data_IF_081201308138
#
_entry.id   IF_081201308138
#
_cell.length_a   1.000
_cell.length_b   1.000
_cell.length_c   1.000
_cell.angle_alpha   90.00
_cell.angle_beta   90.00
_cell.angle_gamma   90.00
#
_symmetry.space_group_name_H-M   'P 1'
#
loop_
_entity.id
_entity.type
_entity.pdbx_description
1 polymer ?
#
# COMPACT_ATOMS: atom_id res chain seq x y z
N UNK A 1 -10.62 11.68 -8.54
CA UNK A 1 -9.28 10.97 -8.87
C UNK A 1 -9.14 9.62 -9.44
N UNK A 2 -8.23 9.88 -10.78
CA UNK A 2 -7.90 8.63 -11.65
C UNK A 2 -6.54 8.29 -11.65
N UNK A 3 -6.56 6.81 -11.41
CA UNK A 3 -4.96 6.85 -10.81
C UNK A 3 -4.19 5.15 -12.06
N UNK A 4 -3.36 5.31 -12.53
CA UNK A 4 -2.96 4.42 -13.31
C UNK A 4 -1.19 4.16 -12.32
N UNK A 5 -1.50 2.45 -12.17
CA UNK A 5 -0.02 2.22 -11.66
C UNK A 5 1.10 2.62 -12.51
N UNK A 6 1.84 3.02 -12.01
CA UNK A 6 3.26 3.48 -12.30
C UNK A 6 3.85 2.26 -12.08
N UNK A 7 4.06 1.40 -11.06
CA UNK A 7 5.47 0.42 -10.76
C UNK A 7 4.73 -0.96 -11.49
N UNK A 8 4.46 -1.39 -13.20
CA UNK A 8 3.47 -2.69 -13.58
C UNK A 8 5.03 -3.85 -13.52
N UNK A 9 3.95 -4.39 -13.18
CA UNK A 9 4.83 -5.84 -13.36
C UNK A 9 5.16 -6.26 -14.66
N UNK A 10 6.82 -6.68 -14.95
CA UNK A 10 6.97 -6.87 -16.23
C UNK A 10 6.24 -7.69 -17.00
N UNK A 11 5.26 -9.26 -16.03
CA UNK A 11 4.44 -10.12 -16.69
C UNK A 11 3.26 -9.41 -16.97
N UNK A 12 2.73 -8.07 -16.68
CA UNK A 12 1.16 -7.39 -16.81
C UNK A 12 1.67 -6.42 -17.77
N UNK A 13 3.15 -5.95 -18.32
CA UNK A 13 3.07 -4.28 -18.98
C UNK A 13 2.30 -4.93 -20.84
N UNK A 14 2.51 -6.09 -21.28
CA UNK A 14 1.20 -5.99 -22.45
C UNK A 14 -0.02 -5.99 -22.29
N UNK A 15 -0.70 -6.14 -20.65
CA UNK A 15 -2.25 -5.84 -21.06
C UNK A 15 -2.03 -4.88 -19.88
N UNK A 16 -1.59 -3.88 -19.26
CA UNK A 16 -1.56 -2.73 -18.73
C UNK A 16 -0.87 -1.35 -19.49
N UNK A 17 -1.47 -0.28 -19.63
CA UNK A 17 -0.86 0.74 -19.67
C UNK A 17 0.11 1.39 -18.18
N UNK A 18 1.20 1.42 -18.63
CA UNK A 18 2.28 1.95 -17.37
C UNK A 18 1.57 4.03 -17.05
N UNK A 19 1.42 3.86 -15.75
CA UNK A 19 0.75 4.98 -15.46
C UNK A 19 2.27 5.77 -15.48
N UNK A 20 1.88 7.59 -15.91
CA UNK A 20 2.82 8.52 -15.75
C UNK A 20 2.99 9.75 -14.90
N UNK A 21 1.69 9.85 -14.08
CA UNK A 21 1.11 11.07 -13.42
C UNK A 21 0.84 10.70 -11.74
N UNK A 22 0.93 11.43 -10.85
CA UNK A 22 0.61 10.98 -9.65
C UNK A 22 -0.11 12.23 -8.99
N UNK A 23 -1.09 12.48 -8.28
CA UNK A 23 -2.10 13.04 -7.83
C UNK A 23 -2.63 12.70 -6.59
N UNK A 24 -3.05 13.72 -6.08
CA UNK A 24 -3.65 13.20 -4.78
C UNK A 24 -5.17 14.32 -4.81
N UNK A 25 -6.40 13.94 -3.83
CA UNK A 25 -7.41 14.71 -3.82
C UNK A 25 -7.66 15.51 -2.70
N UNK A 26 -8.26 16.32 -2.28
CA UNK A 26 -9.09 16.95 -0.80
C UNK A 26 -9.96 16.07 -0.96
N UNK A 27 -10.86 16.22 0.79
CA UNK A 27 -11.94 15.05 0.79
C UNK A 27 -11.87 16.10 2.29
N UNK A 28 -13.25 15.43 2.13
CA UNK A 28 -13.88 16.29 4.15
C UNK A 28 -12.88 16.11 5.07
N UNK A 29 -12.31 14.38 4.93
CA UNK A 29 -11.57 14.08 6.05
C UNK A 29 -9.97 14.54 5.96
N UNK A 30 -9.29 14.77 4.92
CA UNK A 30 -8.13 15.43 4.53
C UNK A 30 -7.73 15.08 3.26
N UNK A 31 -6.33 15.45 3.04
CA UNK A 31 -5.96 15.10 1.26
C UNK A 31 -5.41 13.70 1.40
N UNK A 32 -5.81 12.99 -0.11
CA UNK A 32 -6.16 11.70 0.02
C UNK A 32 -5.17 11.18 -1.18
N UNK A 33 -4.23 10.34 -1.16
CA UNK A 33 -3.25 9.31 -2.73
C UNK A 33 -3.74 8.69 -3.35
N UNK A 34 -3.59 7.92 -4.01
CA UNK A 34 -4.07 6.40 -4.28
C UNK A 34 -2.31 5.68 -4.76
N UNK A 35 -2.23 4.66 -4.98
CA UNK A 35 -1.29 3.87 -5.09
C UNK A 35 -1.67 2.11 -5.22
N UNK A 36 -1.17 1.47 -6.26
CA UNK A 36 -1.79 0.02 -6.50
C UNK A 36 -0.22 -0.76 -6.55
N UNK A 37 -0.92 -1.65 -5.49
CA UNK A 37 -0.05 -3.36 -5.08
C UNK A 37 1.54 -3.03 -5.11
N UNK A 38 2.31 -3.20 -6.05
CA UNK A 38 3.90 -2.91 -6.32
C UNK A 38 4.49 -1.10 -6.61
N UNK A 39 3.20 -0.48 -6.87
CA UNK A 39 3.72 1.03 -6.38
C UNK A 39 4.21 1.08 -4.52
N UNK A 40 3.91 0.03 -3.90
CA UNK A 40 4.22 0.39 -2.47
C UNK A 40 5.60 -0.92 -2.61
N UNK A 41 6.29 -1.40 -3.28
CA UNK A 41 7.40 -2.21 -3.12
C UNK A 41 8.45 -1.49 -2.69
N UNK A 42 9.37 -1.92 -1.41
CA UNK A 42 10.53 -0.95 -1.13
C UNK A 42 11.43 -0.80 -1.97
N UNK A 43 11.54 -1.30 -3.34
CA UNK A 43 12.38 -0.31 -4.25
C UNK A 43 11.63 0.42 -5.06
N UNK A 44 10.39 1.23 -4.66
CA UNK A 44 9.41 1.74 -5.32
C UNK A 44 9.04 2.94 -4.52
N UNK A 45 8.92 3.10 -3.40
CA UNK A 45 8.87 4.02 -1.93
C UNK A 45 8.72 5.18 -2.34
N UNK A 46 9.46 5.79 -3.49
CA UNK A 46 9.76 6.95 -4.23
C UNK A 46 8.16 7.62 -4.25
N UNK A 47 7.15 6.69 -5.14
CA UNK A 47 5.41 6.80 -5.52
C UNK A 47 5.01 7.18 -4.23
N UNK A 48 4.71 6.48 -2.78
CA UNK A 48 4.44 6.40 -2.13
C UNK A 48 4.97 7.87 -0.90
N UNK A 49 6.61 7.98 -1.27
CA UNK A 49 7.17 9.46 -0.43
C UNK A 49 6.16 10.59 -1.44
N UNK A 50 6.52 10.99 -2.32
CA UNK A 50 5.76 11.78 -3.39
C UNK A 50 4.21 12.01 -3.14
N UNK A 51 3.72 10.98 -3.29
CA UNK A 51 1.96 11.07 -2.54
C UNK A 51 1.53 11.86 -0.81
N UNK A 52 2.60 11.55 -0.30
CA UNK A 52 3.08 11.95 1.55
C UNK A 52 3.53 13.73 1.11
N UNK A 53 4.33 13.81 0.12
CA UNK A 53 4.80 15.46 -0.30
C UNK A 53 3.97 16.14 -0.74
N UNK A 54 3.12 15.55 -1.32
CA UNK A 54 1.59 16.32 -2.15
C UNK A 54 0.96 16.52 -0.80
N UNK A 55 1.03 16.14 0.38
CA UNK A 55 0.39 16.44 1.31
C UNK A 55 -0.75 15.26 1.85
N UNK A 56 -0.98 14.10 1.21
CA UNK A 56 -1.52 12.76 0.80
C UNK A 56 -1.63 12.19 3.00
N UNK A 57 -2.47 12.05 3.63
CA UNK A 57 -2.68 11.86 5.20
C UNK A 57 -3.19 10.87 5.10
N UNK A 58 -3.41 9.91 3.73
CA UNK A 58 -4.21 8.54 3.93
C UNK A 58 -4.05 8.26 2.44
N UNK A 59 -3.35 6.87 2.12
CA UNK A 59 -3.01 6.44 0.62
C UNK A 59 -3.91 5.34 0.84
N UNK A 60 -4.71 5.33 -0.49
CA UNK A 60 -5.47 4.19 -0.29
C UNK A 60 -4.86 3.06 -1.45
N UNK A 61 -4.39 2.05 -1.27
CA UNK A 61 -3.78 1.12 -2.15
C UNK A 61 -4.50 -0.33 -1.97
N UNK A 62 -5.15 -0.53 -2.94
CA UNK A 62 -5.87 -1.73 -3.73
C UNK A 62 -4.52 -2.60 -4.22
N UNK A 63 -4.99 -3.87 -3.64
CA UNK A 63 -3.58 -4.81 -4.22
C UNK A 63 -4.18 -6.20 -4.50
N UNK A 64 -3.41 -6.82 -5.52
CA UNK A 64 -3.98 -8.64 -5.38
C UNK A 64 -2.15 -8.93 -5.01
N UNK A 65 -1.98 -9.55 -4.00
CA UNK A 65 -0.92 -10.24 -3.21
C UNK A 65 -1.27 -11.65 -3.54
N UNK A 66 -0.32 -12.21 -4.12
CA UNK A 66 -0.22 -13.46 -4.22
C UNK A 66 0.70 -14.63 -3.41
N UNK A 67 0.39 -15.75 -2.92
CA UNK A 67 1.44 -16.66 -2.52
C UNK A 67 1.12 -17.81 -3.82
N UNK A 68 2.14 -18.74 -3.25
CA UNK A 68 2.06 -20.02 -3.36
C UNK A 68 0.89 -21.20 -2.93
N UNK A 69 0.06 -22.05 -3.71
CA UNK A 69 -1.04 -22.54 -3.02
C UNK A 69 -0.68 -23.17 -1.63
N UNK A 70 0.30 -23.83 -1.52
CA UNK A 70 0.74 -24.75 -0.32
C UNK A 70 0.98 -23.48 1.10
N UNK A 71 1.11 -22.21 0.62
CA UNK A 71 1.18 -21.11 1.80
C UNK A 71 -0.16 -21.39 2.92
N UNK A 72 -0.05 -21.74 4.27
CA UNK A 72 -0.68 -21.27 4.86
C UNK A 72 -0.50 -20.45 6.53
N UNK A 73 0.01 -19.99 6.14
CA UNK A 73 0.55 -18.85 6.85
C UNK A 73 -0.38 -17.74 7.37
N UNK A 74 -0.95 -17.69 7.81
CA UNK A 74 -2.31 -16.49 8.59
C UNK A 74 -1.69 -15.59 8.58
N UNK A 75 -0.79 -15.21 9.49
CA UNK A 75 -0.22 -13.85 10.38
C UNK A 75 0.34 -12.65 9.34
N UNK A 76 0.88 -13.60 8.61
CA UNK A 76 2.24 -12.97 7.16
C UNK A 76 2.19 -13.30 6.36
N UNK A 77 0.65 -13.94 5.48
CA UNK A 77 1.29 -14.58 4.44
C UNK A 77 2.44 -13.90 3.21
N UNK A 78 2.64 -13.08 2.81
CA UNK A 78 2.75 -11.97 2.05
C UNK A 78 4.40 -11.49 2.44
N UNK A 79 4.57 -11.59 4.00
CA UNK A 79 5.91 -11.62 4.05
C UNK A 79 6.70 -9.91 4.01
N UNK A 80 7.79 -10.06 3.49
CA UNK A 80 8.34 -8.67 4.00
C UNK A 80 7.87 -7.64 3.06
N UNK A 81 7.40 -7.94 1.97
CA UNK A 81 6.52 -7.46 1.12
C UNK A 81 5.66 -6.41 1.00
N UNK A 82 4.96 -6.43 2.33
CA UNK A 82 3.36 -6.36 2.31
C UNK A 82 3.88 -5.34 3.36
N UNK A 83 3.46 -5.59 4.81
CA UNK A 83 3.61 -4.68 5.70
C UNK A 83 5.02 -3.36 5.96
N UNK A 84 5.90 -3.99 5.83
CA UNK A 84 7.55 -3.26 5.86
C UNK A 84 7.42 -1.96 5.26
N UNK A 85 6.68 -2.13 3.99
CA UNK A 85 7.14 -0.79 3.31
C UNK A 85 5.78 -0.05 3.43
N UNK A 86 4.76 -0.36 3.72
CA UNK A 86 3.40 0.64 4.27
C UNK A 86 3.96 0.77 5.82
N UNK A 87 4.73 0.25 6.46
CA UNK A 87 4.81 0.92 7.95
C UNK A 87 6.44 2.11 7.94
N UNK A 88 6.99 1.57 7.12
CA UNK A 88 8.07 2.44 6.88
C UNK A 88 7.28 4.00 6.29
N UNK A 89 6.63 3.81 5.05
CA UNK A 89 6.23 5.57 4.60
C UNK A 89 4.89 5.66 5.68
N UNK A 90 4.45 4.86 6.24
CA UNK A 90 3.49 5.68 7.49
C UNK A 90 4.24 6.54 8.82
N UNK A 91 5.34 5.72 9.23
CA UNK A 91 6.08 6.03 9.86
C UNK A 91 6.89 7.39 9.58
N UNK A 92 7.36 7.29 8.45
CA UNK A 92 8.15 8.82 7.63
C UNK A 92 7.50 9.98 7.72
N UNK A 93 6.39 9.72 7.18
CA UNK A 93 5.52 10.83 6.73
C UNK A 93 4.47 11.02 7.71
N UNK A 94 4.07 10.20 8.85
CA UNK A 94 3.30 10.01 9.48
C UNK A 94 1.47 10.19 9.07
N UNK A 95 1.35 9.38 8.26
CA UNK A 95 0.19 9.16 7.16
C UNK A 95 -0.39 7.33 7.49
N UNK A 96 -1.58 7.77 7.00
CA UNK A 96 -2.02 6.30 7.10
C UNK A 96 -2.28 5.52 5.76
N UNK A 97 -2.14 4.28 5.43
CA UNK A 97 -1.87 3.79 4.44
C UNK A 97 -3.53 2.27 4.51
N UNK A 98 -3.94 2.13 3.70
CA UNK A 98 -5.57 1.56 3.99
C UNK A 98 -5.09 0.56 2.04
N UNK A 99 -4.56 -0.98 2.53
CA UNK A 99 -4.52 -1.39 1.15
C UNK A 99 -5.56 -2.80 1.65
N UNK A 100 -6.71 -2.60 0.71
CA UNK A 100 -7.80 -3.96 0.61
C UNK A 100 -7.08 -4.73 -0.87
N UNK A 101 -7.14 -5.73 -0.26
CA UNK A 101 -6.67 -7.04 -0.94
C UNK A 101 -7.39 -8.17 -1.61
N UNK A 102 -7.02 -9.29 -2.82
CA UNK A 102 -8.14 -10.26 -2.63
C UNK A 102 -7.85 -11.39 -2.17
N UNK A 103 -9.16 -12.06 -2.83
CA UNK A 103 -9.31 -13.45 -2.08
C UNK A 103 -9.20 -14.32 -3.66
N UNK A 104 -9.23 -15.90 -3.48
CA UNK A 104 -9.99 -16.78 -4.48
C UNK A 104 -8.35 -17.53 -4.79
N UNK A 105 -8.47 -18.22 -5.81
CA UNK A 105 -7.66 -18.57 -6.74
C UNK A 105 -7.12 -18.96 -7.90
N UNK A 106 -6.01 -18.57 -8.68
CA UNK A 106 -5.75 -17.63 -9.54
C UNK A 106 -5.79 -19.17 -10.83
N UNK A 107 -6.98 -18.54 -12.03
CA UNK A 107 -7.25 -19.41 -12.94
C UNK A 107 -6.36 -18.79 -14.27
N UNK A 108 -5.50 -20.04 -14.95
CA UNK A 108 -4.80 -19.74 -15.70
C UNK A 108 -3.79 -17.65 -15.63
N UNK A 109 -2.88 -18.01 -16.58
CA UNK A 109 -1.86 -16.65 -17.18
C UNK A 109 -0.76 -17.29 -16.06
N UNK A 110 0.56 -16.48 -15.89
CA UNK A 110 1.85 -17.04 -15.30
C UNK A 110 1.71 -17.21 -13.86
N UNK A 111 0.60 -16.99 -13.06
CA UNK A 111 -0.15 -16.94 -11.44
C UNK A 111 -0.91 -17.84 -11.53
N UNK A 112 -1.06 -18.70 -12.45
CA UNK A 112 -2.07 -19.99 -12.93
C UNK A 112 -1.69 -20.72 -11.00
N UNK A 113 -2.62 -21.43 -10.67
CA UNK A 113 -2.17 -22.14 -8.82
C UNK A 113 -2.13 -21.60 -8.10
N UNK A 114 -1.63 -20.13 -8.59
CA UNK A 114 -1.67 -19.51 -7.12
C UNK A 114 -2.64 -18.71 -6.27
N UNK A 115 -2.76 -18.38 -5.06
CA UNK A 115 -3.91 -18.12 -4.52
C UNK A 115 -3.60 -16.36 -3.78
N UNK A 116 -4.82 -15.95 -3.76
CA UNK A 116 -4.47 -14.76 -3.32
C UNK A 116 -5.58 -14.84 -1.89
N UNK A 117 -5.49 -14.29 -0.57
CA UNK A 117 -5.68 -14.66 0.63
C UNK A 117 -5.99 -13.86 1.84
N UNK A 118 -6.43 -12.93 1.10
CA UNK A 118 -7.11 -11.72 1.91
C UNK A 118 -6.17 -10.69 2.61
N UNK A 119 -6.06 -10.78 4.14
CA UNK A 119 -5.38 -9.94 5.03
C UNK A 119 -5.33 -8.54 4.62
N UNK A 120 -6.41 -7.95 4.04
CA UNK A 120 -6.35 -6.20 4.15
C UNK A 120 -6.17 -5.71 5.14
N UNK A 121 -5.07 -4.73 5.26
CA UNK A 121 -4.86 -3.85 6.06
C UNK A 121 -4.69 -2.15 5.99
N UNK A 122 -5.35 -1.91 7.49
CA UNK A 122 -4.67 -0.90 7.35
C UNK A 122 -3.21 -0.06 8.53
N UNK A 123 -2.49 0.70 8.18
CA UNK A 123 -1.38 1.18 8.91
C UNK A 123 -0.99 2.25 9.45
N UNK A 124 -0.41 2.82 10.43
CA UNK A 124 -0.48 4.23 10.63
C UNK A 124 1.43 3.91 11.30
N UNK A 125 1.50 5.00 11.25
CA UNK A 125 3.46 5.31 12.45
C UNK A 125 4.07 4.12 13.28
N UNK A 126 2.72 3.91 14.37
CA UNK A 126 2.60 2.63 15.06
C UNK A 126 2.68 1.81 14.85
N UNK A 127 2.12 1.13 13.70
CA UNK A 127 1.84 -0.12 13.46
C UNK A 127 0.61 -0.33 12.77
N UNK A 128 0.26 -1.60 12.83
CA UNK A 128 -1.14 -2.18 12.01
C UNK A 128 -2.03 -1.23 12.98
N UNK A 129 -3.33 -0.98 12.32
CA UNK A 129 -4.67 -0.93 13.00
C UNK A 129 -5.50 -1.69 12.99
N UNK A 130 -5.40 -2.15 12.03
CA UNK A 130 -6.64 -3.27 12.11
C UNK A 130 -6.17 -4.14 10.38
N UNK A 131 -6.20 -5.55 10.91
CA UNK A 131 -5.86 -6.40 9.50
C UNK A 131 -7.21 -7.93 9.46
N UNK A 132 -7.75 -8.13 8.10
CA UNK A 132 -8.44 -8.69 8.05
C UNK A 132 -7.90 -10.34 7.87
N UNK A 133 -8.72 -11.03 8.19
CA UNK A 133 -8.29 -12.42 8.47
C UNK A 133 -7.87 -13.23 7.13
N UNK A 134 -7.46 -13.94 7.29
CA UNK A 134 -6.79 -15.08 6.33
C UNK A 134 -8.15 -15.75 5.68
N UNK A 135 -8.14 -15.83 4.40
CA UNK A 135 -9.39 -16.60 3.56
C UNK A 135 -9.23 -16.52 2.23
N UNK A 136 -8.78 -17.60 1.92
CA UNK A 136 -8.57 -17.62 0.48
C UNK A 136 -10.27 -18.24 -0.58
N UNK A 137 -11.50 -18.42 0.49
CA UNK A 137 -12.52 -18.47 -0.47
C UNK A 137 -13.65 -17.13 -0.86
N UNK A 138 -13.63 -16.35 0.81
CA UNK A 138 -14.79 -15.91 0.94
C UNK A 138 -14.40 -14.52 0.96
N UNK A 139 -14.41 -13.14 0.57
CA UNK A 139 -14.56 -11.81 1.23
C UNK A 139 -14.79 -11.62 2.05
N UNK A 140 -14.22 -10.35 3.17
CA UNK A 140 -14.21 -9.76 4.15
C UNK A 140 -14.89 -8.42 4.01
N UNK A 141 -15.43 -7.83 4.62
CA UNK A 141 -15.83 -6.49 5.02
C UNK A 141 -15.27 -6.12 6.62
N UNK A 142 -13.52 -5.57 6.94
CA UNK A 142 -13.06 -5.19 7.49
C UNK A 142 -13.59 -3.73 8.02
N UNK A 143 -14.26 -2.90 9.22
CA UNK A 143 -14.24 -2.13 9.44
C UNK A 143 -13.57 -1.57 10.78
N UNK A 144 -12.91 -0.39 10.31
CA UNK A 144 -12.18 0.36 11.64
C UNK A 144 -12.39 1.66 11.47
N UNK A 145 -12.19 2.56 12.49
CA UNK A 145 -11.89 3.72 12.61
C UNK A 145 -10.87 4.31 12.86
N UNK A 146 -10.33 5.29 11.85
CA UNK A 146 -8.88 5.57 11.74
C UNK A 146 -9.04 7.17 11.87
N UNK A 147 -8.24 7.74 12.66
CA UNK A 147 -7.61 9.06 13.58
C UNK A 147 -6.98 9.48 12.11
N UNK A 148 -6.80 10.53 11.29
CA UNK A 148 -6.00 10.88 9.97
C UNK A 148 -5.20 12.00 10.90
N UNK A 149 -3.66 11.67 11.12
CA UNK A 149 -2.87 13.22 11.10
C UNK A 149 -2.84 14.23 10.89
N UNK A 150 -3.07 15.34 11.52
CA UNK A 150 -3.05 16.65 11.12
C UNK A 150 -2.32 16.99 9.87
N UNK A 151 -2.68 17.86 8.63
CA UNK A 151 -1.34 18.01 7.80
C UNK A 151 -0.15 18.64 8.34
N UNK A 152 0.66 18.22 7.50
CA UNK A 152 2.16 18.61 8.19
C UNK A 152 2.18 19.89 7.13
N UNK A 153 3.17 20.82 7.25
CA UNK A 153 4.23 21.92 6.24
C UNK A 153 5.25 21.13 5.92
N UNK A 154 5.12 20.58 4.76
CA UNK A 154 6.35 19.78 4.40
C UNK A 154 6.73 20.63 3.62
N UNK A 155 7.82 21.59 4.34
CA UNK A 155 8.88 22.26 3.74
C UNK A 155 10.47 21.92 3.47
N UNK A 156 11.19 22.65 3.60
CA UNK A 156 12.69 22.25 2.91
C UNK A 156 12.93 21.40 3.69
N UNK A 157 12.74 21.46 5.28
CA UNK A 157 13.28 19.85 5.99
C UNK A 157 13.02 18.76 6.34
N UNK A 158 12.41 18.63 4.94
CA UNK A 158 11.98 17.04 4.57
C UNK A 158 13.53 16.30 4.58
N UNK A 159 13.76 16.62 3.88
CA UNK A 159 15.72 15.92 3.97
C UNK A 159 16.07 15.37 5.70
N UNK A 160 16.04 16.70 6.54
CA UNK A 160 16.53 16.53 7.69
C UNK A 160 16.28 15.71 8.82
N UNK A 161 14.77 15.97 8.31
CA UNK A 161 13.51 14.88 8.96
C UNK A 161 13.67 13.46 8.79
N UNK A 162 14.00 13.49 7.11
CA UNK A 162 14.04 12.10 6.78
C UNK A 162 15.73 11.46 7.50
N UNK A 163 17.03 12.27 7.93
CA UNK A 163 17.70 11.51 8.11
C UNK A 163 17.86 11.26 9.72
N UNK A 164 16.95 12.52 10.37
CA UNK A 164 16.51 12.06 11.67
C UNK A 164 15.82 10.62 12.07
N UNK A 165 15.65 10.35 11.14
CA UNK A 165 14.51 9.11 11.54
C UNK A 165 15.42 7.97 10.87
N UNK A 166 17.13 8.15 10.46
CA UNK A 166 17.61 6.83 10.02
C UNK A 166 17.34 6.48 8.24
N UNK A 167 16.37 7.14 7.71
CA UNK A 167 16.05 7.11 5.99
C UNK A 167 17.24 7.35 4.81
N UNK A 168 18.69 8.42 5.24
CA UNK A 168 19.35 8.18 4.58
C UNK A 168 20.72 9.07 5.71
N UNK A 169 21.84 7.99 5.07
CA UNK A 169 22.98 8.67 5.76
C UNK A 169 23.56 9.62 5.49
#
# INVERSE_FOLDING_TARGET
LKYRKINVLAVAQDIYSIGQTLSVVETPFGIVGVNICSDNYADSLEIGHTLARMGARMILSPSSWTVDYSVTEDKNPYGSKWYQPYHTLARLHDLVIVSATSVGVIVGGVYEGKKMVGCSLAVNKTGIITQGKYNEFTGELVITQIDLPRPQILGTNVGERLRAQGCYK
#
